data_IF_380763461051
#
_entry.id   IF_380763461051
#
_cell.length_a   1.000
_cell.length_b   1.000
_cell.length_c   1.000
_cell.angle_alpha   90.00
_cell.angle_beta   90.00
_cell.angle_gamma   90.00
#
_symmetry.space_group_name_H-M   'P 1'
#
loop_
_entity.id
_entity.type
_entity.pdbx_description
1 polymer ?
#
# COMPACT_ATOMS: atom_id res chain seq x y z
N UNK A 1 -33.90 -10.29 15.40
CA UNK A 1 -34.45 -10.45 13.17
C UNK A 1 -33.20 -9.47 12.84
N UNK A 2 -33.02 -7.97 12.68
CA UNK A 2 -32.17 -7.14 12.55
C UNK A 2 -30.57 -7.21 13.07
N UNK A 3 -30.81 -7.55 14.79
CA UNK A 3 -29.56 -7.73 14.80
C UNK A 3 -28.63 -9.53 14.21
N UNK A 4 -29.49 -10.85 14.27
CA UNK A 4 -29.35 -11.86 13.16
C UNK A 4 -28.55 -11.48 11.79
N UNK A 5 -29.21 -10.53 11.20
CA UNK A 5 -28.47 -9.93 9.80
C UNK A 5 -27.18 -9.42 10.28
N UNK A 6 -27.48 -8.66 11.05
CA UNK A 6 -25.61 -7.69 11.31
C UNK A 6 -24.61 -8.44 11.87
N UNK A 7 -25.10 -9.56 12.33
CA UNK A 7 -24.16 -10.88 12.45
C UNK A 7 -24.00 -11.73 11.73
N UNK A 8 -24.54 -12.20 10.55
CA UNK A 8 -24.25 -12.71 9.71
C UNK A 8 -23.39 -12.29 8.71
N UNK A 9 -23.58 -10.83 8.41
CA UNK A 9 -22.84 -10.26 7.31
C UNK A 9 -21.39 -9.69 8.12
N UNK A 10 -21.72 -9.25 9.70
CA UNK A 10 -20.23 -9.68 10.21
C UNK A 10 -19.51 -10.94 9.85
N UNK A 11 -19.70 -12.12 10.37
CA UNK A 11 -19.31 -12.94 10.17
C UNK A 11 -18.42 -13.48 9.13
N UNK A 12 -19.83 -13.09 7.97
CA UNK A 12 -19.10 -13.35 6.62
C UNK A 12 -17.86 -12.10 6.01
N UNK A 13 -17.58 -10.94 6.47
CA UNK A 13 -16.65 -10.23 5.93
C UNK A 13 -15.19 -10.09 7.46
N UNK A 14 -15.52 -10.85 8.31
CA UNK A 14 -14.01 -11.38 9.58
C UNK A 14 -13.85 -12.77 8.74
N UNK A 15 -14.39 -13.71 8.22
CA UNK A 15 -14.01 -14.58 7.67
C UNK A 15 -13.23 -14.49 6.52
N UNK A 16 -13.93 -13.73 5.61
CA UNK A 16 -13.12 -13.00 4.21
C UNK A 16 -11.77 -12.32 4.65
N UNK A 17 -11.28 -11.69 5.92
CA UNK A 17 -10.52 -10.87 6.51
C UNK A 17 -9.27 -11.94 6.82
N UNK A 18 -9.86 -12.88 7.91
CA UNK A 18 -9.07 -13.81 8.13
C UNK A 18 -8.45 -14.88 7.08
N UNK A 19 -9.41 -15.25 6.05
CA UNK A 19 -8.89 -16.05 5.10
C UNK A 19 -7.89 -15.25 3.81
N UNK A 20 -8.51 -14.29 4.00
CA UNK A 20 -7.18 -12.97 3.09
C UNK A 20 -6.05 -13.25 3.45
N UNK A 21 -6.28 -13.26 5.02
CA UNK A 21 -4.67 -13.19 5.76
C UNK A 21 -3.63 -14.51 5.75
N UNK A 22 -4.51 -15.61 6.03
CA UNK A 22 -3.90 -17.18 6.18
C UNK A 22 -3.59 -17.91 4.73
N UNK A 23 -4.05 -17.06 3.86
CA UNK A 23 -3.64 -18.15 2.32
C UNK A 23 -4.49 -19.32 2.17
N UNK A 24 -5.34 -19.80 2.93
CA UNK A 24 -6.46 -20.79 3.04
C UNK A 24 -7.67 -21.13 1.81
N UNK A 25 -7.28 -21.85 0.88
CA UNK A 25 -8.26 -21.44 -0.44
C UNK A 25 -9.35 -22.48 -0.35
N UNK A 26 -9.78 -23.07 1.08
CA UNK A 26 -10.61 -24.61 1.14
C UNK A 26 -11.46 -23.72 2.02
N UNK A 27 -11.50 -22.65 3.21
CA UNK A 27 -12.35 -22.31 3.54
C UNK A 27 -13.33 -21.18 2.86
N UNK A 28 -12.82 -20.42 1.94
CA UNK A 28 -13.19 -19.69 0.84
C UNK A 28 -14.27 -20.38 -0.07
N UNK A 29 -13.80 -21.97 -0.13
CA UNK A 29 -14.51 -22.42 -1.06
C UNK A 29 -15.93 -23.15 -0.39
N UNK A 30 -15.79 -23.38 1.02
CA UNK A 30 -16.90 -23.79 2.35
C UNK A 30 -17.56 -22.40 2.54
N UNK A 31 -17.48 -21.70 2.42
CA UNK A 31 -17.87 -20.26 2.58
C UNK A 31 -18.88 -19.97 0.96
N UNK A 32 -18.68 -19.65 0.58
CA UNK A 32 -19.00 -19.34 -0.42
C UNK A 32 -20.67 -20.65 -0.96
N UNK A 33 -19.49 -21.75 -0.32
CA UNK A 33 -20.74 -23.01 -0.79
C UNK A 33 -22.01 -22.89 -0.01
N UNK A 34 -22.20 -22.33 1.42
CA UNK A 34 -23.09 -22.06 2.13
C UNK A 34 -23.56 -20.78 1.67
N UNK A 35 -22.93 -19.68 1.26
CA UNK A 35 -24.22 -18.24 1.01
C UNK A 35 -24.76 -18.61 -0.27
N UNK A 36 -24.01 -19.24 -1.26
CA UNK A 36 -24.90 -19.91 -2.43
C UNK A 36 -25.97 -20.90 -1.82
N UNK A 37 -25.85 -21.81 -1.01
CA UNK A 37 -27.07 -22.61 -0.55
C UNK A 37 -28.32 -21.78 -0.21
N UNK A 38 -27.38 -20.48 0.78
CA UNK A 38 -28.70 -19.69 1.29
C UNK A 38 -29.31 -18.85 0.19
N UNK A 39 -28.71 -18.35 -0.92
CA UNK A 39 -29.71 -17.82 -2.16
C UNK A 39 -30.70 -18.69 -2.80
N UNK A 40 -30.37 -20.05 -2.60
CA UNK A 40 -30.65 -21.12 -3.78
C UNK A 40 -32.36 -21.46 -2.73
N UNK A 41 -32.56 -21.31 -1.48
CA UNK A 41 -33.34 -21.43 -0.73
C UNK A 41 -34.25 -19.98 -0.56
N UNK A 42 -33.87 -19.05 -0.99
CA UNK A 42 -34.56 -17.48 -1.19
C UNK A 42 -34.35 -16.80 0.09
N UNK A 43 -33.58 -17.51 1.14
CA UNK A 43 -33.18 -17.02 2.44
C UNK A 43 -32.80 -15.84 2.40
N UNK A 44 -31.84 -15.40 1.47
CA UNK A 44 -31.51 -13.89 1.19
C UNK A 44 -31.39 -13.64 -0.14
N UNK A 45 -31.83 -12.40 0.18
CA UNK A 45 -31.82 -11.44 -1.34
C UNK A 45 -30.82 -10.04 -1.16
N UNK A 46 -30.03 -10.08 -2.08
CA UNK A 46 -29.08 -8.75 -2.22
C UNK A 46 -28.24 -8.57 -0.75
N UNK A 47 -28.45 -9.51 0.07
CA UNK A 47 -27.59 -9.39 1.47
C UNK A 47 -28.24 -9.39 2.61
N UNK A 48 -29.51 -9.43 2.22
CA UNK A 48 -30.98 -9.58 4.07
C UNK A 48 -31.71 -9.98 3.40
N UNK A 49 -31.99 -10.77 5.03
CA UNK A 49 -32.58 -12.13 5.13
C UNK A 49 -34.46 -12.07 4.56
N UNK A 50 -34.79 -12.24 3.70
CA UNK A 50 -36.09 -11.44 3.52
C UNK A 50 -36.97 -12.06 4.32
N UNK A 51 -37.54 -11.14 5.19
CA UNK A 51 -38.87 -11.61 6.01
C UNK A 51 -40.20 -11.46 5.03
N UNK A 52 -39.93 -11.49 4.00
CA UNK A 52 -41.54 -11.47 3.50
C UNK A 52 -41.75 -12.75 2.99
N UNK A 53 -40.61 -13.59 2.69
CA UNK A 53 -41.37 -15.66 2.17
C UNK A 53 -41.41 -15.77 3.54
N UNK A 54 -41.33 -15.38 4.74
CA UNK A 54 -41.63 -16.06 5.97
C UNK A 54 -43.22 -15.40 6.64
N UNK A 55 -43.54 -14.47 6.14
CA UNK A 55 -44.75 -13.46 6.40
C UNK A 55 -45.96 -14.48 5.27
N UNK A 56 -44.91 -14.59 4.11
CA UNK A 56 -46.21 -14.96 3.24
C UNK A 56 -46.26 -16.62 3.41
N UNK A 57 -45.49 -16.86 3.84
CA UNK A 57 -45.70 -18.24 4.56
C UNK A 57 -47.03 -18.70 5.96
N UNK A 58 -46.58 -17.57 6.31
CA UNK A 58 -47.66 -17.36 7.65
C UNK A 58 -49.09 -17.11 7.21
N UNK A 59 -49.31 -16.46 6.08
CA UNK A 59 -50.70 -15.53 5.51
C UNK A 59 -51.42 -16.98 4.82
N UNK A 60 -50.64 -17.65 3.92
CA UNK A 60 -50.70 -18.62 3.44
C UNK A 60 -51.76 -19.98 4.06
N UNK A 61 -50.57 -20.20 5.48
CA UNK A 61 -51.07 -20.85 6.39
C UNK A 61 -52.37 -20.52 6.82
N UNK A 62 -52.59 -19.24 7.24
CA UNK A 62 -53.81 -18.81 7.80
C UNK A 62 -54.69 -18.25 7.17
N UNK A 63 -54.98 -18.40 5.58
CA UNK A 63 -55.70 -19.00 4.57
C UNK A 63 -56.08 -20.23 4.33
N UNK A 64 -55.49 -21.59 4.68
CA UNK A 64 -55.73 -22.79 4.70
C UNK A 64 -56.25 -22.84 6.07
N UNK A 65 -56.26 -22.38 7.26
CA UNK A 65 -56.81 -22.39 8.07
C UNK A 65 -58.38 -22.02 7.97
N UNK A 66 -58.80 -20.96 7.69
CA UNK A 66 -60.28 -20.08 7.27
C UNK A 66 -60.23 -21.14 6.51
N UNK A 67 -60.11 -21.76 5.51
CA UNK A 67 -60.85 -22.65 4.26
C UNK A 67 -61.37 -23.82 4.96
N UNK A 68 -60.45 -24.23 6.19
CA UNK A 68 -60.73 -25.27 6.70
C UNK A 68 -61.90 -25.45 7.70
N UNK A 69 -61.89 -24.11 8.24
CA UNK A 69 -62.90 -23.51 9.15
C UNK A 69 -64.27 -23.65 8.49
N UNK A 70 -64.35 -22.77 6.78
CA UNK A 70 -65.16 -22.68 6.59
C UNK A 70 -66.12 -24.10 6.03
N UNK A 71 -65.55 -24.85 5.64
CA UNK A 71 -65.74 -25.85 4.55
C UNK A 71 -65.87 -27.49 5.90
N UNK A 72 -65.53 -27.50 6.93
CA UNK A 72 -65.96 -28.65 7.84
C UNK A 72 -66.68 -28.37 9.07
N UNK A 73 -67.86 -29.11 9.28
CA UNK A 73 -67.95 -29.27 10.71
C UNK A 73 -67.74 -30.12 11.38
N UNK A 74 -66.97 -29.21 12.33
CA UNK A 74 -66.20 -30.15 13.44
C UNK A 74 -66.43 -30.30 14.30
N UNK A 75 -66.54 -31.64 14.93
CA UNK A 75 -66.59 -32.23 16.38
C UNK A 75 -65.79 -31.15 17.51
N UNK A 76 -66.46 -30.59 18.42
CA UNK A 76 -65.91 -30.01 19.41
C UNK A 76 -64.53 -30.62 19.88
N UNK A 77 -64.20 -32.12 19.40
CA UNK A 77 -62.95 -32.68 20.36
C UNK A 77 -61.83 -32.76 19.25
N UNK A 78 -62.07 -32.37 17.98
CA UNK A 78 -61.16 -32.63 17.04
C UNK A 78 -60.80 -31.09 16.52
N UNK A 79 -61.13 -30.24 17.16
CA UNK A 79 -61.03 -28.62 17.38
C UNK A 79 -59.91 -28.83 18.11
N UNK A 80 -60.34 -29.07 19.71
CA UNK A 80 -59.27 -29.36 20.86
C UNK A 80 -58.20 -29.91 20.56
N UNK A 81 -57.96 -31.12 19.69
CA UNK A 81 -56.77 -31.81 19.75
C UNK A 81 -55.81 -30.58 18.64
N UNK A 82 -56.83 -30.28 17.96
CA UNK A 82 -55.77 -29.18 16.60
C UNK A 82 -55.53 -27.77 17.45
N UNK A 83 -55.81 -27.59 18.62
CA UNK A 83 -55.86 -26.02 19.40
C UNK A 83 -54.54 -26.82 20.10
N UNK A 84 -54.38 -27.95 20.98
CA UNK A 84 -53.17 -28.99 21.59
C UNK A 84 -52.22 -28.75 21.05
N UNK A 85 -52.41 -29.43 19.15
CA UNK A 85 -51.11 -29.56 18.99
C UNK A 85 -50.58 -28.43 18.19
N UNK A 86 -50.94 -26.73 18.12
CA UNK A 86 -50.39 -26.02 17.96
C UNK A 86 -49.83 -25.07 18.90
N UNK A 87 -50.72 -25.19 20.07
CA UNK A 87 -49.75 -25.17 21.73
C UNK A 87 -48.31 -25.36 21.53
N UNK A 88 -48.23 -26.79 21.18
CA UNK A 88 -47.20 -27.48 21.60
C UNK A 88 -46.65 -27.35 20.82
N UNK A 89 -46.65 -26.93 19.28
CA UNK A 89 -45.79 -26.30 17.56
C UNK A 89 -45.45 -25.05 18.30
N UNK A 90 -46.28 -24.26 19.32
CA UNK A 90 -45.50 -23.10 19.60
C UNK A 90 -44.51 -22.55 20.69
N UNK A 91 -45.07 -23.53 21.30
CA UNK A 91 -44.32 -24.06 22.75
C UNK A 91 -42.42 -24.41 22.17
N UNK A 92 -42.70 -25.34 21.14
CA UNK A 92 -41.51 -26.21 20.68
C UNK A 92 -40.62 -24.62 19.70
N UNK A 93 -41.16 -23.90 18.95
CA UNK A 93 -40.59 -22.53 18.11
C UNK A 93 -40.06 -21.64 19.20
N UNK A 94 -40.93 -21.56 20.50
CA UNK A 94 -40.39 -20.48 21.43
C UNK A 94 -39.14 -20.99 21.80
N UNK A 95 -38.81 -22.00 22.32
CA UNK A 95 -38.02 -22.81 22.91
C UNK A 95 -36.76 -22.74 21.76
N UNK A 96 -37.07 -22.73 20.70
CA UNK A 96 -35.96 -23.03 19.54
C UNK A 96 -35.54 -21.17 19.70
N UNK A 97 -36.66 -20.84 19.80
CA UNK A 97 -36.33 -18.84 19.60
C UNK A 97 -35.20 -18.82 21.13
N UNK A 98 -35.55 -18.83 21.88
CA UNK A 98 -34.75 -18.86 22.87
C UNK A 98 -33.67 -18.92 23.03
N UNK A 99 -33.20 -20.62 22.13
CA UNK A 99 -31.85 -21.24 21.81
C UNK A 99 -31.10 -20.10 20.76
N UNK A 100 -31.58 -19.68 20.03
CA UNK A 100 -31.07 -19.13 18.36
C UNK A 100 -30.37 -17.63 19.43
N UNK A 101 -31.94 -17.34 20.54
CA UNK A 101 -31.18 -15.84 21.13
C UNK A 101 -29.75 -15.90 21.79
N UNK A 102 -29.26 -17.14 22.46
CA UNK A 102 -28.48 -17.30 23.20
C UNK A 102 -27.15 -17.39 22.02
N UNK A 103 -27.24 -18.18 21.14
CA UNK A 103 -26.35 -18.35 20.34
C UNK A 103 -25.90 -17.09 19.29
N UNK A 104 -26.30 -16.16 19.41
CA UNK A 104 -26.72 -14.52 18.85
C UNK A 104 -25.59 -13.93 19.68
N UNK A 105 -26.06 -13.91 20.82
CA UNK A 105 -25.29 -12.93 22.28
C UNK A 105 -23.85 -13.72 22.59
N UNK A 106 -23.54 -15.32 22.40
CA UNK A 106 -22.05 -15.62 22.09
C UNK A 106 -21.39 -15.15 20.88
N UNK A 107 -22.03 -15.42 19.92
CA UNK A 107 -21.72 -14.78 18.39
C UNK A 107 -21.04 -13.34 18.98
N UNK A 108 -21.96 -12.67 18.97
CA UNK A 108 -21.82 -10.80 19.22
C UNK A 108 -20.56 -10.75 20.03
N UNK A 109 -20.80 -11.08 21.31
CA UNK A 109 -18.89 -11.76 21.82
C UNK A 109 -17.96 -12.07 21.44
N UNK A 110 -18.17 -13.10 20.62
CA UNK A 110 -16.86 -13.38 19.94
C UNK A 110 -16.71 -12.92 18.43
N UNK A 111 -17.61 -12.08 17.93
CA UNK A 111 -17.27 -10.88 17.04
C UNK A 111 -16.01 -9.63 17.54
N UNK A 112 -16.57 -9.37 18.77
CA UNK A 112 -16.09 -8.50 19.34
C UNK A 112 -14.48 -8.17 19.81
N UNK A 113 -14.37 -9.76 20.23
CA UNK A 113 -13.15 -9.92 20.59
C UNK A 113 -12.13 -10.37 19.12
N UNK A 114 -12.66 -11.07 18.35
CA UNK A 114 -11.84 -11.21 17.39
C UNK A 114 -11.42 -9.69 16.53
N UNK A 115 -12.43 -8.68 16.12
CA UNK A 115 -12.31 -7.25 15.83
C UNK A 115 -11.57 -6.37 16.84
N UNK A 116 -11.01 -6.82 17.65
CA UNK A 116 -10.18 -6.33 19.01
C UNK A 116 -8.71 -7.17 18.41
N UNK A 117 -8.65 -8.22 18.20
CA UNK A 117 -7.41 -9.18 18.25
C UNK A 117 -7.33 -8.67 16.96
N UNK A 118 -7.80 -8.36 15.93
CA UNK A 118 -7.50 -8.13 14.15
C UNK A 118 -7.03 -6.50 14.35
N UNK A 119 -7.40 -5.95 15.25
CA UNK A 119 -6.70 -3.94 15.74
C UNK A 119 -5.67 -4.45 16.10
N UNK A 120 -5.54 -5.20 16.87
CA UNK A 120 -4.14 -5.46 17.37
C UNK A 120 -3.17 -5.68 16.28
N UNK A 121 -3.32 -7.24 15.97
CA UNK A 121 -2.42 -7.40 14.67
C UNK A 121 -2.44 -6.62 13.94
N UNK A 122 -3.00 -5.63 13.11
CA UNK A 122 -3.33 -5.16 12.12
C UNK A 122 -2.21 -3.38 12.30
N UNK A 123 -2.19 -3.23 13.80
CA UNK A 123 -1.18 -2.14 14.59
C UNK A 123 -0.24 -2.62 14.40
N UNK A 124 0.02 -3.81 14.96
CA UNK A 124 1.79 -4.31 15.38
C UNK A 124 1.99 -4.60 13.98
N UNK A 125 1.49 -5.44 12.62
CA UNK A 125 2.24 -5.40 11.78
C UNK A 125 2.53 -3.78 10.68
N UNK A 126 1.51 -3.24 10.73
CA UNK A 126 2.00 -1.62 10.60
C UNK A 126 3.42 -1.20 11.15
N UNK A 127 3.44 -1.27 12.54
CA UNK A 127 4.62 -0.71 13.16
C UNK A 127 5.48 -1.64 12.73
N UNK A 128 6.02 -2.56 12.41
CA UNK A 128 6.59 -3.89 12.34
C UNK A 128 7.20 -3.66 11.02
N UNK A 129 6.10 -2.85 9.94
CA UNK A 129 6.46 -3.04 8.73
C UNK A 129 6.97 -1.64 7.80
N UNK A 130 6.67 -0.56 8.89
CA UNK A 130 6.94 0.74 8.71
C UNK A 130 8.21 1.41 9.29
N UNK A 131 8.42 2.43 9.02
CA UNK A 131 9.44 3.59 9.58
C UNK A 131 9.63 5.14 9.03
N UNK A 132 9.64 5.92 10.03
CA UNK A 132 9.98 7.30 9.57
C UNK A 132 11.13 7.73 10.07
N UNK A 133 11.81 8.48 9.69
CA UNK A 133 12.93 9.40 10.23
C UNK A 133 12.58 11.05 10.30
N UNK A 134 12.32 11.48 11.12
CA UNK A 134 12.02 13.01 11.55
C UNK A 134 13.29 13.53 11.54
N UNK A 135 12.86 15.09 11.32
CA UNK A 135 13.72 16.16 11.30
C UNK A 135 14.54 16.22 10.26
N UNK A 136 14.37 15.52 9.08
CA UNK A 136 15.20 15.29 7.56
C UNK A 136 14.55 16.73 6.85
N UNK A 137 15.57 17.24 6.64
CA UNK A 137 14.63 18.35 5.86
C UNK A 137 14.53 18.84 4.48
N UNK A 138 13.37 19.30 4.15
CA UNK A 138 13.26 19.79 2.97
C UNK A 138 13.68 20.52 1.84
N UNK A 139 14.14 20.57 0.75
CA UNK A 139 14.92 21.72 -0.11
C UNK A 139 14.54 21.93 -1.13
N UNK A 140 13.94 22.99 -1.54
CA UNK A 140 13.32 23.17 -2.95
C UNK A 140 14.78 23.50 -4.24
N UNK A 141 14.84 22.89 -5.11
CA UNK A 141 15.76 22.82 -5.93
C UNK A 141 15.82 23.87 -6.92
N UNK A 142 14.12 24.32 -7.79
CA UNK A 142 13.42 25.16 -8.01
C UNK A 142 13.76 26.77 -7.12
N UNK A 143 14.13 27.94 -7.90
CA UNK A 143 14.47 27.91 -9.60
C UNK A 143 16.31 27.98 -9.86
N UNK A 144 16.59 27.78 -8.43
CA UNK A 144 18.32 28.05 -8.77
C UNK A 144 19.07 26.93 -9.12
N UNK A 145 18.88 25.48 -8.96
CA UNK A 145 18.82 24.56 -9.65
C UNK A 145 18.36 23.14 -10.52
N UNK A 146 17.68 23.39 -11.86
CA UNK A 146 17.15 23.06 -12.56
C UNK A 146 17.06 21.68 -12.98
N UNK A 147 18.30 21.62 -13.10
CA UNK A 147 18.87 19.71 -12.76
C UNK A 147 19.73 19.09 -12.04
N UNK A 148 19.80 19.85 -10.67
CA UNK A 148 20.47 19.82 -9.51
C UNK A 148 20.11 18.82 -8.60
N UNK A 149 19.15 17.99 -8.93
CA UNK A 149 18.39 16.93 -7.27
C UNK A 149 19.41 16.54 -6.69
N UNK A 150 20.42 16.12 -7.49
CA UNK A 150 21.29 14.86 -6.68
C UNK A 150 22.28 16.12 -5.33
N UNK A 151 22.23 17.25 -6.11
CA UNK A 151 23.45 18.41 -4.81
C UNK A 151 22.35 18.74 -4.15
N UNK A 152 20.81 18.56 -4.14
CA UNK A 152 19.93 19.06 -3.20
C UNK A 152 19.87 18.00 -2.22
N UNK A 153 19.52 16.92 -2.91
CA UNK A 153 19.69 15.55 -2.11
C UNK A 153 20.48 15.04 -1.39
N UNK A 154 22.04 15.02 -1.63
CA UNK A 154 23.32 15.25 -0.73
C UNK A 154 22.95 16.49 0.00
N UNK A 155 22.54 17.66 -0.02
CA UNK A 155 22.32 18.91 0.86
C UNK A 155 21.44 18.40 1.82
N UNK A 156 20.59 17.73 1.55
CA UNK A 156 20.00 17.68 2.92
C UNK A 156 19.72 16.28 3.70
N UNK A 157 20.75 15.27 3.17
CA UNK A 157 21.21 14.33 3.71
C UNK A 157 22.05 15.02 4.71
N UNK A 158 23.22 15.70 4.10
CA UNK A 158 24.16 16.47 5.37
C UNK A 158 23.79 17.17 6.02
N UNK A 159 22.59 17.65 6.13
CA UNK A 159 22.14 18.73 6.89
C UNK A 159 21.15 17.84 8.05
N UNK A 160 20.80 16.92 7.38
CA UNK A 160 20.25 16.05 8.58
C UNK A 160 21.14 15.38 9.51
N UNK A 161 22.96 15.36 9.36
CA UNK A 161 23.29 15.21 10.08
C UNK A 161 24.78 16.21 10.68
N UNK A 162 23.99 16.92 10.94
CA UNK A 162 24.30 18.74 11.09
C UNK A 162 25.55 19.24 10.42
N UNK A 163 25.60 18.96 9.02
CA UNK A 163 26.77 19.88 8.23
C UNK A 163 26.04 21.03 7.78
N UNK A 164 26.51 21.99 8.01
CA UNK A 164 25.89 23.47 7.31
C UNK A 164 26.56 23.61 6.04
N UNK A 165 25.92 23.39 4.72
CA UNK A 165 25.99 23.11 3.88
C UNK A 165 24.68 24.09 2.92
N UNK A 166 25.28 24.75 1.81
CA UNK A 166 24.40 24.78 0.94
C UNK A 166 24.30 23.87 -0.60
N UNK A 167 23.44 23.98 -1.20
CA UNK A 167 23.66 23.36 -3.17
C UNK A 167 24.62 23.71 -3.57
N UNK A 168 24.79 24.92 -3.61
CA UNK A 168 26.09 25.54 -3.81
C UNK A 168 27.69 24.86 -3.87
N UNK A 169 27.47 24.62 -2.37
CA UNK A 169 28.58 24.39 -1.95
C UNK A 169 28.95 22.72 -2.21
N UNK A 170 27.92 22.07 -2.48
CA UNK A 170 27.96 20.60 -3.31
C UNK A 170 28.30 20.96 -4.80
N UNK A 171 27.62 21.73 -5.59
CA UNK A 171 27.69 22.05 -6.64
C UNK A 171 29.07 22.59 -7.11
N UNK A 172 29.52 23.41 -6.72
CA UNK A 172 31.41 23.83 -6.70
C UNK A 172 32.23 23.12 -6.57
N UNK A 173 31.73 21.97 -5.94
CA UNK A 173 32.88 20.57 -5.83
C UNK A 173 32.72 19.16 -6.39
N UNK A 174 31.62 19.30 -7.30
CA UNK A 174 31.44 18.42 -8.45
C UNK A 174 32.26 19.03 -9.97
N UNK A 175 33.05 17.86 -10.38
CA UNK A 175 33.77 17.86 -10.92
C UNK A 175 32.17 17.83 -12.48
N UNK A 176 32.19 18.48 -13.71
CA UNK A 176 31.47 18.78 -14.60
C UNK A 176 31.80 18.17 -15.48
N UNK A 177 31.33 17.40 -16.61
CA UNK A 177 31.86 17.34 -17.71
C UNK A 177 30.69 17.57 -19.08
N UNK A 178 31.31 18.05 -20.00
CA UNK A 178 30.88 18.20 -21.18
C UNK A 178 29.25 17.85 -21.61
N UNK A 179 28.39 18.41 -21.85
CA UNK A 179 27.24 18.05 -22.22
C UNK A 179 27.45 17.47 -23.90
N UNK A 180 26.36 16.25 -24.88
CA UNK A 180 26.56 15.84 -25.72
C UNK A 180 26.79 17.02 -26.57
N UNK A 181 28.02 16.62 -27.62
CA UNK A 181 28.37 17.34 -29.00
C UNK A 181 28.26 16.68 -29.71
N UNK A 182 28.65 17.12 -31.21
CA UNK A 182 28.25 16.74 -32.34
C UNK A 182 29.66 17.42 -32.75
N UNK A 183 31.18 16.42 -33.49
CA UNK A 183 31.80 16.29 -33.84
C UNK A 183 32.30 15.67 -34.84
N UNK A 184 32.59 15.55 -36.07
CA UNK A 184 32.97 14.48 -37.14
C UNK A 184 31.70 13.89 -37.60
N UNK A 185 30.43 13.95 -37.67
CA UNK A 185 29.49 13.22 -37.21
C UNK A 185 28.55 12.55 -36.19
N UNK A 186 30.04 12.01 -34.88
CA UNK A 186 29.67 11.26 -33.90
C UNK A 186 29.55 12.35 -32.72
N UNK A 187 28.82 11.92 -31.85
CA UNK A 187 28.26 12.63 -30.60
C UNK A 187 28.68 12.31 -29.50
N UNK A 188 29.83 12.71 -28.46
CA UNK A 188 31.04 12.59 -27.73
C UNK A 188 30.01 13.64 -26.83
N UNK A 189 30.30 13.22 -25.23
CA UNK A 189 29.99 13.89 -24.18
C UNK A 189 30.74 13.13 -22.51
N UNK A 190 29.73 13.62 -21.58
CA UNK A 190 30.94 13.53 -20.58
C UNK A 190 30.31 12.29 -20.06
N UNK A 191 31.14 11.55 -18.98
CA UNK A 191 30.32 10.41 -18.57
C UNK A 191 29.95 10.77 -16.98
N UNK A 192 28.46 10.34 -16.71
CA UNK A 192 27.79 10.66 -15.56
C UNK A 192 28.27 9.75 -13.98
N UNK A 193 29.01 8.65 -14.27
CA UNK A 193 29.40 8.05 -13.46
C UNK A 193 30.77 8.57 -13.10
N UNK A 194 31.50 9.33 -13.42
CA UNK A 194 32.90 10.01 -13.15
C UNK A 194 32.21 11.69 -13.08
N UNK A 195 31.33 12.32 -13.59
CA UNK A 195 31.31 13.81 -13.43
C UNK A 195 30.03 14.41 -13.69
N UNK A 196 29.36 15.42 -12.90
CA UNK A 196 27.93 16.13 -13.36
C UNK A 196 27.96 16.54 -15.14
N UNK A 197 26.96 15.67 -15.67
CA UNK A 197 26.95 16.37 -17.24
C UNK A 197 26.01 17.46 -17.25
N UNK A 198 27.25 18.47 -17.83
CA UNK A 198 26.83 20.13 -17.82
C UNK A 198 27.18 20.74 -16.46
N UNK A 199 25.74 21.67 -16.06
CA UNK A 199 25.41 22.74 -14.89
C UNK A 199 24.40 22.53 -14.24
N UNK A 200 24.44 22.21 -12.80
CA UNK A 200 23.10 21.42 -12.14
C UNK A 200 22.58 22.94 -12.38
N UNK A 201 22.68 24.28 -12.30
CA UNK A 201 22.32 25.60 -12.29
C UNK A 201 21.62 25.95 -13.72
N UNK A 202 21.40 25.07 -14.91
CA UNK A 202 21.07 24.92 -16.11
C UNK A 202 19.64 24.46 -16.39
N UNK A 203 19.43 24.40 -17.46
CA UNK A 203 18.24 23.99 -17.54
C UNK A 203 18.54 22.67 -18.84
N UNK A 204 19.96 23.26 -19.52
CA UNK A 204 20.19 22.16 -20.66
C UNK A 204 21.16 21.48 -20.13
N UNK A 205 21.16 20.73 -18.88
CA UNK A 205 22.24 19.73 -18.24
C UNK A 205 21.56 18.35 -18.30
N UNK A 206 21.89 17.42 -17.79
CA UNK A 206 21.20 16.44 -17.90
C UNK A 206 21.47 15.73 -16.09
N UNK A 207 22.46 14.87 -15.50
CA UNK A 207 22.95 14.42 -13.80
C UNK A 207 24.15 14.25 -13.86
N UNK A 208 24.34 12.96 -12.56
CA UNK A 208 25.32 12.47 -12.44
C UNK A 208 24.66 11.66 -11.33
N UNK A 209 25.79 10.31 -11.10
CA UNK A 209 25.19 9.37 -10.60
C UNK A 209 26.24 9.22 -9.02
N UNK A 210 26.18 8.20 -8.33
CA UNK A 210 26.32 8.29 -6.88
C UNK A 210 27.71 8.16 -7.01
N UNK A 211 28.81 8.13 -7.59
CA UNK A 211 30.12 7.77 -7.23
C UNK A 211 30.72 9.65 -6.90
N UNK A 212 30.31 10.21 -8.34
CA UNK A 212 31.08 11.72 -7.47
C UNK A 212 30.28 12.29 -6.44
N UNK A 213 28.98 11.95 -6.05
CA UNK A 213 28.05 12.30 -5.21
C UNK A 213 28.39 11.93 -4.27
N UNK A 214 29.30 10.93 -3.61
CA UNK A 214 29.98 9.96 -2.80
C UNK A 214 31.29 10.60 -2.62
N UNK A 215 32.13 11.16 -3.59
CA UNK A 215 33.24 11.90 -3.53
C UNK A 215 32.93 13.10 -2.68
N UNK A 216 32.24 13.99 -2.97
CA UNK A 216 31.87 15.25 -2.43
C UNK A 216 31.53 15.20 -1.17
N UNK A 217 30.55 14.22 -0.86
CA UNK A 217 30.08 13.95 0.55
C UNK A 217 31.07 13.54 1.69
N UNK A 218 32.11 12.98 1.17
CA UNK A 218 33.30 12.52 2.08
C UNK A 218 33.78 13.98 2.14
N UNK A 219 33.99 14.95 1.80
CA UNK A 219 34.88 16.01 1.92
C UNK A 219 34.49 17.02 2.66
N UNK A 220 32.61 16.87 3.02
CA UNK A 220 32.49 17.28 4.40
C UNK A 220 31.88 16.52 5.38
N UNK A 221 31.74 15.16 5.47
CA UNK A 221 31.72 14.17 6.30
C UNK A 221 31.96 12.70 6.23
N UNK A 222 32.98 12.45 6.88
CA UNK A 222 33.51 10.84 6.73
C UNK A 222 32.54 9.85 6.69
N UNK A 223 32.33 9.08 6.61
CA UNK A 223 31.58 8.18 6.96
C UNK A 223 30.44 7.82 5.62
N UNK A 224 30.40 8.37 4.65
CA UNK A 224 29.57 8.13 3.89
C UNK A 224 29.71 6.33 3.10
N UNK A 225 28.60 5.82 3.20
CA UNK A 225 28.60 4.46 2.47
C UNK A 225 28.12 4.43 1.22
N UNK A 226 28.33 3.88 0.09
CA UNK A 226 27.50 3.42 -1.21
C UNK A 226 27.01 2.07 -1.00
N UNK A 227 26.03 2.07 -0.90
CA UNK A 227 24.76 1.04 -1.49
C UNK A 227 24.78 0.61 -2.56
N UNK A 228 24.94 1.24 -3.58
CA UNK A 228 24.96 0.32 -4.59
C UNK A 228 24.90 -0.50 -4.94
N UNK A 229 23.60 -1.21 -5.69
CA UNK A 229 23.57 -2.77 -6.11
C UNK A 229 23.19 -3.20 -4.73
N UNK A 230 22.48 -2.95 -3.34
CA UNK A 230 21.73 -3.40 -2.77
C UNK A 230 20.48 -3.79 -2.92
N UNK A 231 19.30 -4.76 -2.44
CA UNK A 231 18.66 -4.51 -2.97
C UNK A 231 17.60 -3.81 -2.11
N UNK A 232 16.32 -3.33 -2.85
CA UNK A 232 15.18 -2.04 -2.18
C UNK A 232 14.89 -2.95 -0.70
N UNK A 233 15.07 -3.99 -0.03
CA UNK A 233 14.50 -4.17 1.06
C UNK A 233 15.82 -3.82 2.22
N UNK A 234 16.89 -4.06 1.76
CA UNK A 234 18.13 -3.78 2.40
C UNK A 234 18.44 -2.18 2.66
N UNK A 235 17.85 -1.20 1.67
CA UNK A 235 17.41 -0.03 1.61
C UNK A 235 16.89 -0.05 3.00
N UNK A 236 15.30 -0.62 2.99
CA UNK A 236 14.21 -0.22 3.84
C UNK A 236 14.74 -0.53 4.68
N UNK A 237 15.84 -1.68 5.54
CA UNK A 237 16.40 -1.84 6.56
C UNK A 237 17.45 -1.07 7.26
N UNK A 238 17.85 -0.05 6.28
CA UNK A 238 18.71 1.54 6.44
C UNK A 238 17.95 1.98 6.76
N UNK A 239 16.99 2.37 6.31
CA UNK A 239 16.06 3.28 6.46
C UNK A 239 15.26 3.19 7.99
N UNK A 240 14.54 2.37 8.18
CA UNK A 240 14.13 1.39 9.57
C UNK A 240 15.17 1.32 10.88
N UNK A 241 16.73 1.54 10.40
CA UNK A 241 17.77 1.91 11.51
C UNK A 241 17.70 3.37 11.97
N UNK A 242 16.90 4.34 11.17
CA UNK A 242 16.94 5.71 11.14
C UNK A 242 17.87 6.17 10.79
N UNK A 243 18.54 5.97 9.50
CA UNK A 243 19.60 6.27 8.93
C UNK A 243 18.75 6.93 7.16
N UNK A 244 18.60 8.38 7.14
CA UNK A 244 18.26 8.22 5.27
C UNK A 244 18.65 7.96 4.64
N UNK A 245 18.95 7.68 3.47
CA UNK A 245 19.25 7.10 1.84
C UNK A 245 18.76 8.14 0.82
N UNK A 246 20.06 8.58 0.72
CA UNK A 246 19.86 8.91 -1.02
C UNK A 246 19.73 8.14 -1.51
N UNK A 247 19.00 7.98 -2.90
CA UNK A 247 18.63 7.17 -4.03
C UNK A 247 18.18 7.59 -4.81
N UNK A 248 18.38 6.68 -6.15
CA UNK A 248 18.39 7.46 -7.50
C UNK A 248 16.95 6.71 -7.84
N UNK A 249 15.87 7.38 -8.42
CA UNK A 249 14.73 7.04 -9.25
C UNK A 249 14.41 7.50 -10.08
N UNK A 250 13.02 7.58 -10.23
CA UNK A 250 12.63 8.48 -11.72
C UNK A 250 11.67 9.86 -11.38
N UNK A 251 11.81 11.04 -11.48
CA UNK A 251 11.00 11.97 -11.46
C UNK A 251 9.60 11.31 -11.30
N UNK A 252 8.57 11.87 -10.16
CA UNK A 252 7.47 11.65 -10.17
C UNK A 252 7.19 9.62 -10.33
N UNK A 253 8.14 9.12 -10.16
CA UNK A 253 8.01 7.44 -10.63
C UNK A 253 7.59 7.32 -12.31
N UNK A 254 7.66 8.51 -12.96
CA UNK A 254 7.28 8.31 -14.23
C UNK A 254 8.13 6.51 -14.71
N UNK A 255 7.64 6.52 -15.57
CA UNK A 255 8.34 4.87 -16.77
C UNK A 255 9.67 5.36 -17.22
N UNK A 256 11.00 5.17 -16.80
CA UNK A 256 12.19 5.83 -17.68
C UNK A 256 12.70 4.88 -19.09
N UNK A 257 13.02 5.78 -19.58
CA UNK A 257 13.73 5.41 -21.02
C UNK A 257 14.63 5.56 -21.26
N UNK A 258 15.53 5.51 -22.13
CA UNK A 258 16.80 5.84 -23.10
C UNK A 258 16.30 6.53 -23.75
N UNK A 259 16.61 7.99 -23.48
CA UNK A 259 16.14 9.30 -24.20
C UNK A 259 17.38 9.64 -25.48
N UNK A 260 18.48 9.51 -25.14
CA UNK A 260 19.76 9.77 -26.20
C UNK A 260 21.25 8.86 -25.67
N UNK A 261 22.03 9.20 -26.35
CA UNK A 261 23.32 8.32 -26.53
C UNK A 261 24.40 9.15 -26.86
N UNK A 262 25.56 9.10 -26.24
CA UNK A 262 26.95 9.41 -27.14
C UNK A 262 28.25 8.37 -27.04
N UNK A 263 29.31 9.17 -26.95
CA UNK A 263 30.62 8.35 -26.52
C UNK A 263 31.14 9.14 -25.74
N UNK A 264 31.59 8.47 -25.04
CA UNK A 264 33.24 8.88 -23.91
C UNK A 264 34.02 9.29 -23.96
N UNK A 265 34.71 10.14 -24.83
CA UNK A 265 36.08 10.15 -25.92
C UNK A 265 37.01 9.62 -24.93
N UNK A 266 37.18 9.63 -23.76
CA UNK A 266 38.41 9.20 -23.18
C UNK A 266 39.05 7.28 -23.38
N UNK A 267 37.32 6.54 -23.11
CA UNK A 267 37.41 5.22 -22.89
C UNK A 267 36.67 4.98 -24.94
N UNK A 268 36.28 5.32 -25.17
CA UNK A 268 35.27 4.77 -26.73
C UNK A 268 34.22 4.26 -25.81
N UNK A 269 33.70 4.34 -25.21
CA UNK A 269 32.30 3.92 -24.25
C UNK A 269 31.39 4.80 -24.72
N UNK A 270 30.29 3.86 -25.25
CA UNK A 270 28.40 4.61 -25.29
C UNK A 270 28.03 4.40 -23.71
N UNK A 271 27.95 6.01 -24.01
CA UNK A 271 26.78 5.99 -22.82
C UNK A 271 25.50 5.86 -22.87
N UNK A 272 24.71 5.71 -22.66
CA UNK A 272 23.38 6.01 -22.93
C UNK A 272 22.32 6.73 -21.25
N UNK A 273 22.05 7.59 -22.09
CA UNK A 273 21.50 8.52 -20.71
C UNK A 273 19.55 8.09 -20.48
N UNK A 274 19.28 7.54 -19.38
CA UNK A 274 18.03 7.44 -18.85
C UNK A 274 17.23 8.40 -18.43
N UNK A 275 16.23 8.92 -19.36
CA UNK A 275 15.55 9.68 -18.93
C UNK A 275 14.91 9.69 -17.56
N UNK A 276 14.55 11.57 -17.03
CA UNK A 276 13.70 11.13 -16.53
C UNK A 276 14.55 10.91 -14.89
N UNK A 277 15.86 10.70 -14.70
CA UNK A 277 16.69 10.33 -13.73
C UNK A 277 16.44 11.72 -12.98
N UNK A 278 16.75 11.23 -11.61
CA UNK A 278 16.27 11.92 -9.95
C UNK A 278 16.54 11.59 -8.88
N UNK A 279 17.22 12.19 -7.74
CA UNK A 279 17.87 11.78 -6.92
C UNK A 279 16.87 12.48 -5.46
N UNK A 280 16.62 11.75 -4.56
CA UNK A 280 15.79 12.21 -3.38
C UNK A 280 16.43 11.63 -2.50
N UNK A 281 15.96 11.69 -1.25
CA UNK A 281 16.24 11.63 0.07
C UNK A 281 15.27 10.43 0.80
N UNK A 282 15.34 8.77 0.81
CA UNK A 282 14.14 8.28 1.48
C UNK A 282 14.17 8.72 2.69
N UNK A 283 13.21 8.89 3.66
CA UNK A 283 12.99 9.28 5.29
C UNK A 283 11.82 8.24 5.58
N UNK A 284 11.94 7.02 4.99
CA UNK A 284 10.56 6.66 5.86
C UNK A 284 9.72 5.69 4.91
N UNK A 285 9.11 5.01 5.09
CA UNK A 285 7.94 3.83 4.35
C UNK A 285 6.85 3.26 5.44
N UNK A 286 5.86 2.92 4.30
CA UNK A 286 4.58 2.38 4.97
C UNK A 286 4.29 0.83 4.25
N UNK A 287 3.42 0.05 4.51
CA UNK A 287 3.00 -1.07 3.64
C UNK A 287 3.20 -0.85 2.27
N UNK A 288 2.76 0.26 1.98
CA UNK A 288 1.97 0.11 0.37
C UNK A 288 2.86 1.34 -0.28
N UNK A 289 3.27 2.51 0.75
CA UNK A 289 4.51 4.01 0.49
C UNK A 289 5.40 4.04 0.96
N UNK A 290 6.71 4.60 -0.08
CA UNK A 290 7.62 5.11 0.44
C UNK A 290 7.58 6.64 0.78
N UNK A 291 8.52 7.20 1.67
CA UNK A 291 8.29 8.72 1.98
C UNK A 291 9.49 9.53 1.83
N UNK A 292 9.19 9.80 1.14
CA UNK A 292 10.62 11.00 0.55
C UNK A 292 10.86 12.61 0.69
N UNK A 293 11.90 12.91 1.03
CA UNK A 293 12.66 14.24 1.21
C UNK A 293 12.79 14.58 -0.74
N UNK A 294 11.65 15.38 -1.11
CA UNK A 294 12.00 15.41 -2.45
C UNK A 294 12.16 16.73 -2.94
N UNK A 295 13.85 17.08 -3.62
CA UNK A 295 14.05 18.27 -4.02
C UNK A 295 12.96 19.16 -4.78
N UNK A 296 12.14 18.33 -5.91
CA UNK A 296 11.20 18.84 -6.59
C UNK A 296 9.69 19.18 -5.81
N UNK A 297 9.94 20.18 -5.47
CA UNK A 297 8.72 21.20 -4.59
C UNK A 297 9.38 21.10 -3.49
N UNK A 298 10.46 20.94 -2.69
CA UNK A 298 10.90 20.64 -1.36
C UNK A 298 10.16 20.17 -0.36
N UNK A 299 9.64 19.38 -0.88
CA UNK A 299 8.71 18.80 0.41
C UNK A 299 8.56 17.40 0.95
N UNK A 300 8.07 16.49 1.94
CA UNK A 300 7.97 15.08 2.17
C UNK A 300 6.91 14.85 0.68
N UNK A 301 6.97 13.90 0.15
CA UNK A 301 5.95 12.68 -0.65
C UNK A 301 5.85 11.40 0.09
N UNK A 302 4.59 10.91 -0.31
CA UNK A 302 4.33 9.64 -0.43
C UNK A 302 4.44 9.11 -1.38
N UNK A 303 4.76 8.30 -2.22
CA UNK A 303 4.64 7.70 -3.25
C UNK A 303 4.57 5.89 -3.11
N UNK A 304 3.88 5.29 -4.22
CA UNK A 304 3.72 3.96 -4.37
C UNK A 304 5.41 3.09 -4.06
N UNK A 305 5.42 2.64 -3.20
CA UNK A 305 6.66 1.78 -2.68
C UNK A 305 7.16 0.50 -3.41
N UNK A 306 5.89 -0.36 -4.34
CA UNK A 306 6.26 -0.94 -5.39
C UNK A 306 6.99 -0.37 -6.48
N UNK A 307 6.18 1.09 -6.90
CA UNK A 307 6.69 1.35 -8.05
C UNK A 307 7.83 2.03 -7.90
N UNK A 308 8.02 2.36 -6.94
CA UNK A 308 9.63 2.92 -6.32
C UNK A 308 10.73 2.02 -6.35
N UNK A 309 10.24 0.92 -5.91
CA UNK A 309 11.53 -0.33 -6.08
C UNK A 309 11.63 -0.49 -7.35
N UNK A 310 10.85 -0.67 -8.48
CA UNK A 310 10.52 -0.80 -10.29
C UNK A 310 11.65 0.23 -10.44
N UNK A 311 11.45 1.79 -9.99
CA UNK A 311 12.81 2.91 -10.76
C UNK A 311 14.01 2.49 -9.73
N UNK A 312 13.94 2.45 -9.34
CA UNK A 312 15.20 2.47 -8.07
C UNK A 312 16.24 1.48 -9.09
N UNK A 313 15.32 -0.13 -9.06
CA UNK A 313 16.26 -1.12 -10.21
C UNK A 313 16.27 -0.66 -11.25
N UNK A 314 15.46 -0.06 -11.75
CA UNK A 314 16.24 0.39 -13.11
C UNK A 314 17.40 1.73 -13.21
N UNK A 315 17.29 2.51 -12.56
CA UNK A 315 18.54 3.38 -12.07
C UNK A 315 19.92 2.63 -11.52
N UNK A 316 19.98 1.21 -11.41
CA UNK A 316 21.30 0.60 -10.84
C UNK A 316 21.06 0.26 -9.55
N UNK A 317 20.15 0.55 -9.09
CA UNK A 317 20.15 0.73 -7.47
C UNK A 317 21.17 1.04 -6.54
N UNK A 318 21.37 2.82 -7.05
CA UNK A 318 21.67 3.51 -6.73
C UNK A 318 21.61 4.22 -5.50
N UNK A 319 22.30 3.93 -4.20
CA UNK A 319 22.16 4.77 -2.87
C UNK A 319 23.35 5.31 -2.37
N UNK A 320 23.22 6.07 -1.65
CA UNK A 320 23.98 7.09 -0.20
C UNK A 320 23.52 6.42 1.06
N UNK A 321 24.19 6.69 1.69
CA UNK A 321 23.83 7.05 3.21
C UNK A 321 25.10 7.08 4.22
N UNK A 322 24.84 7.29 5.50
CA UNK A 322 26.30 7.79 6.70
C UNK A 322 25.67 6.71 7.79
#
# INVERSE_FOLDING_TARGET
>A
MKKILLIIFSITIIIEIVVLHQDNKNLIISNNTTLEELKQNNLIEDGKVSLDSVYKEEEEAREKVEELFSTTTFKAEDVEELITKEEDKSKELQDSISSLEEQIVGLEGNITTLEAEYNRLAKEYEEKNSAYITGVPTINQYPDYPTGCESVALTILLKYYGVSVTPNDIINKLEKGKTPYTKDDVTYGGNPELEFIGDPRTQNSYGVYEKPIAKVAGTYKSGIINATGSSFDEILKIVKSGRPVLAWTSIGLSTPHISTSWIYEPTGETIYWKSGEHAVVIIGYTTDKIIISDPIGGKIKYQSLSLFRERYNYFGKKALYY
#
